data_IF_798347067044
#
_entry.id   IF_798347067044
#
_cell.length_a   1.000
_cell.length_b   1.000
_cell.length_c   1.000
_cell.angle_alpha   90.00
_cell.angle_beta   90.00
_cell.angle_gamma   90.00
#
_symmetry.space_group_name_H-M   'P 1'
#
loop_
_entity.id
_entity.type
_entity.pdbx_description
1 polymer ?
#
# COMPACT_ATOMS: atom_id res chain seq x y z
N UNK A 1 5.95 -12.88 -44.41
CA UNK A 1 6.58 -11.43 -43.51
C UNK A 1 6.13 -12.14 -42.20
N UNK A 2 5.56 -12.83 -41.66
CA UNK A 2 4.67 -13.04 -40.17
C UNK A 2 5.86 -13.76 -39.11
N UNK A 3 7.34 -13.81 -40.12
CA UNK A 3 8.33 -14.79 -38.86
C UNK A 3 9.02 -13.76 -38.16
N UNK A 4 9.11 -12.54 -39.30
CA UNK A 4 10.56 -11.10 -38.49
C UNK A 4 9.60 -10.38 -37.31
N UNK A 5 8.17 -10.22 -37.66
CA UNK A 5 7.86 -9.61 -36.74
C UNK A 5 7.92 -10.39 -35.32
N UNK A 6 8.00 -11.71 -34.81
CA UNK A 6 8.05 -12.16 -33.87
C UNK A 6 9.31 -12.34 -33.27
N UNK A 7 10.56 -12.00 -34.02
CA UNK A 7 11.44 -12.02 -33.64
C UNK A 7 12.07 -10.07 -33.11
N UNK A 8 11.45 -9.47 -33.74
CA UNK A 8 11.22 -8.04 -33.38
C UNK A 8 10.51 -7.27 -32.18
N UNK A 9 9.71 -7.97 -31.96
CA UNK A 9 8.75 -7.59 -31.08
C UNK A 9 9.21 -7.54 -29.52
N UNK A 10 9.36 -6.03 -29.08
CA UNK A 10 10.00 -6.02 -27.42
C UNK A 10 8.86 -6.45 -26.87
N UNK A 11 9.43 -7.70 -25.89
CA UNK A 11 8.40 -7.87 -24.76
C UNK A 11 7.43 -6.70 -24.47
N UNK A 12 6.65 -6.26 -24.44
CA UNK A 12 5.71 -5.42 -23.51
C UNK A 12 6.52 -5.47 -22.28
N UNK A 13 7.13 -4.39 -21.86
CA UNK A 13 7.51 -4.00 -20.04
C UNK A 13 6.30 -4.42 -19.56
N UNK A 14 6.25 -5.16 -19.12
CA UNK A 14 4.95 -5.90 -17.85
C UNK A 14 4.26 -4.99 -17.19
N UNK A 15 3.66 -3.82 -17.28
CA UNK A 15 3.43 -2.39 -16.17
C UNK A 15 3.18 -2.87 -14.75
N UNK A 16 4.35 -3.00 -13.90
CA UNK A 16 4.04 -3.19 -12.66
C UNK A 16 3.27 -2.06 -12.01
N UNK A 17 2.70 -2.81 -10.62
CA UNK A 17 2.43 -4.02 -10.46
C UNK A 17 1.56 -4.91 -11.28
N UNK A 18 1.76 -6.05 -11.50
CA UNK A 18 1.13 -7.06 -12.59
C UNK A 18 -0.29 -7.02 -12.25
N UNK A 19 -0.98 -6.79 -13.59
CA UNK A 19 -2.53 -6.52 -13.28
C UNK A 19 -3.10 -8.09 -13.53
N UNK A 20 -3.70 -8.99 -12.69
CA UNK A 20 -3.97 -9.95 -13.48
C UNK A 20 -5.28 -9.81 -14.62
N UNK A 21 -5.28 -10.84 -15.31
CA UNK A 21 -6.92 -10.39 -16.38
C UNK A 21 -7.87 -10.64 -15.43
N UNK A 22 -8.25 -11.54 -14.46
CA UNK A 22 -9.21 -11.27 -13.44
C UNK A 22 -9.47 -9.74 -13.16
N UNK A 23 -10.44 -8.97 -13.55
CA UNK A 23 -11.01 -7.65 -12.58
C UNK A 23 -11.96 -7.52 -12.05
N UNK A 24 -12.66 -8.28 -10.39
CA UNK A 24 -12.99 -8.32 -10.00
C UNK A 24 -13.76 -6.90 -9.42
N UNK A 25 -15.17 -6.75 -10.03
CA UNK A 25 -15.80 -5.70 -9.82
C UNK A 25 -16.02 -5.95 -8.07
N UNK A 26 -15.30 -5.20 -7.26
CA UNK A 26 -15.56 -4.72 -5.76
C UNK A 26 -16.11 -3.38 -5.55
N UNK A 27 -17.42 -3.42 -4.91
CA UNK A 27 -17.68 -2.01 -4.45
C UNK A 27 -16.53 -1.30 -4.10
N UNK A 28 -15.90 -0.23 -4.36
CA UNK A 28 -15.22 0.10 -3.51
C UNK A 28 -15.47 1.88 -3.09
N UNK A 29 -15.69 1.86 -1.80
CA UNK A 29 -16.25 3.12 -1.40
C UNK A 29 -14.35 4.29 -1.10
N UNK A 30 -14.64 4.89 -2.33
CA UNK A 30 -13.08 5.90 -1.96
C UNK A 30 -12.99 6.53 -1.41
N UNK A 31 -14.32 7.30 -1.06
CA UNK A 31 -14.83 8.26 -0.28
C UNK A 31 -14.67 8.11 1.35
N UNK A 32 -15.15 7.14 1.59
CA UNK A 32 -15.35 6.50 2.85
C UNK A 32 -13.75 5.79 3.60
N UNK A 33 -12.54 5.27 2.62
CA UNK A 33 -11.74 5.11 2.88
C UNK A 33 -10.51 6.38 2.65
N UNK A 34 -10.69 7.09 2.43
CA UNK A 34 -10.11 8.72 2.15
C UNK A 34 -10.49 8.93 3.99
N UNK A 35 -11.91 9.36 4.21
CA UNK A 35 -12.47 9.85 5.67
C UNK A 35 -11.50 8.93 6.38
N UNK A 36 -11.80 7.59 6.21
CA UNK A 36 -11.16 6.93 7.36
C UNK A 36 -9.54 6.74 7.44
N UNK A 37 -8.52 6.92 6.31
CA UNK A 37 -7.36 7.12 6.27
C UNK A 37 -6.75 8.71 7.18
N UNK A 38 -7.90 9.53 6.58
CA UNK A 38 -7.49 10.85 7.34
C UNK A 38 -8.01 10.62 8.74
N UNK A 39 -8.97 10.05 9.40
CA UNK A 39 -8.77 10.11 10.46
C UNK A 39 -7.69 9.31 11.14
N UNK A 40 -7.20 7.73 10.72
CA UNK A 40 -6.72 7.13 11.56
C UNK A 40 -4.97 7.78 11.51
N UNK A 41 -4.69 8.69 10.42
CA UNK A 41 -3.53 9.45 10.09
C UNK A 41 -3.39 10.61 11.07
N UNK A 42 -4.54 11.03 11.23
CA UNK A 42 -5.09 11.91 12.24
C UNK A 42 -4.49 13.67 11.46
N UNK A 43 -4.77 13.28 9.95
CA UNK A 43 -4.36 14.32 9.13
C UNK A 43 -3.00 14.36 9.14
N UNK A 44 -1.87 13.65 9.68
CA UNK A 44 -0.53 14.22 9.48
C UNK A 44 0.57 13.58 8.77
N UNK A 45 0.13 12.52 7.94
CA UNK A 45 0.52 11.72 6.89
C UNK A 45 0.48 11.76 5.83
N UNK A 46 1.19 12.03 4.35
CA UNK A 46 0.44 11.94 3.10
C UNK A 46 0.32 10.62 3.01
N UNK A 47 -0.52 10.27 1.64
CA UNK A 47 -1.17 9.09 1.57
C UNK A 47 -1.44 8.91 0.46
N UNK A 48 -1.73 8.11 -0.44
CA UNK A 48 -2.23 7.30 -1.52
C UNK A 48 -3.19 6.88 -1.63
N UNK A 49 -4.52 6.92 -2.70
CA UNK A 49 -5.50 5.46 -2.76
C UNK A 49 -5.52 4.67 -3.92
N UNK A 50 -5.03 4.01 -4.11
CA UNK A 50 -5.40 3.32 -5.21
C UNK A 50 -6.87 2.49 -5.50
N UNK A 51 -7.42 2.77 -7.31
CA UNK A 51 -8.82 2.23 -7.45
C UNK A 51 -9.26 1.47 -6.93
N UNK A 52 -8.42 0.20 -6.26
CA UNK A 52 -9.23 -0.74 -5.84
C UNK A 52 -9.70 -0.77 -3.88
N UNK A 53 -8.79 0.11 -3.41
CA UNK A 53 -9.14 0.70 -2.10
C UNK A 53 -7.66 0.37 -1.41
N UNK A 54 -6.90 -0.31 -2.31
CA UNK A 54 -5.40 -0.13 -1.65
C UNK A 54 -4.96 1.07 -1.11
N UNK A 55 -4.16 1.59 0.08
CA UNK A 55 -3.72 2.89 0.74
C UNK A 55 -2.31 2.55 1.07
N UNK A 56 -1.34 2.98 0.53
CA UNK A 56 -0.31 3.85 0.82
C UNK A 56 0.10 4.70 2.06
N UNK A 57 0.51 4.72 3.10
CA UNK A 57 0.90 5.84 3.51
C UNK A 57 2.37 6.15 3.76
N UNK A 58 2.67 7.47 3.83
CA UNK A 58 3.71 7.79 4.23
C UNK A 58 4.38 8.32 5.31
N UNK A 59 5.38 7.76 5.66
CA UNK A 59 5.92 7.89 7.36
C UNK A 59 6.43 9.73 7.00
N UNK A 60 7.25 9.84 6.01
CA UNK A 60 7.78 11.14 5.99
C UNK A 60 7.36 11.44 4.49
N UNK A 61 6.92 13.32 4.35
CA UNK A 61 6.98 13.47 3.42
C UNK A 61 7.71 13.68 2.30
N UNK A 62 6.60 13.38 1.21
CA UNK A 62 7.14 12.94 -0.37
C UNK A 62 6.49 13.81 -1.30
N UNK A 63 7.54 14.29 -1.98
CA UNK A 63 7.41 15.34 -2.89
C UNK A 63 6.24 15.04 -4.36
N UNK A 64 6.97 13.76 -4.97
CA UNK A 64 6.00 12.74 -5.85
C UNK A 64 5.43 11.63 -4.63
N UNK A 65 3.72 11.77 -4.72
CA UNK A 65 2.99 10.80 -3.96
C UNK A 65 2.72 9.82 -5.05
N UNK A 66 2.63 10.19 -6.25
CA UNK A 66 2.07 8.59 -7.10
C UNK A 66 3.57 8.10 -7.53
N UNK A 67 4.31 8.51 -7.58
CA UNK A 67 5.87 7.55 -7.93
C UNK A 67 6.16 7.07 -6.37
N UNK A 68 6.28 8.02 -5.63
CA UNK A 68 6.39 7.45 -3.84
C UNK A 68 5.18 5.86 -3.73
N UNK A 69 4.35 5.96 -4.14
CA UNK A 69 2.96 5.06 -3.92
C UNK A 69 3.37 3.67 -4.85
N UNK A 70 3.60 4.00 -5.95
CA UNK A 70 4.11 2.55 -6.91
C UNK A 70 5.10 1.86 -6.21
N UNK A 71 6.69 3.33 -6.19
CA UNK A 71 7.49 2.64 -5.41
C UNK A 71 7.79 1.58 -4.12
N UNK A 72 6.75 2.11 -3.48
CA UNK A 72 6.02 1.86 -1.86
C UNK A 72 5.73 0.07 -2.25
N UNK A 73 4.58 0.21 -3.44
CA UNK A 73 3.76 -0.99 -3.05
C UNK A 73 5.20 -2.06 -3.79
N UNK A 74 5.61 -1.90 -4.90
CA UNK A 74 6.85 -2.69 -5.60
C UNK A 74 7.55 -3.20 -4.74
N UNK A 75 8.17 -2.67 -3.21
CA UNK A 75 9.11 -3.06 -2.31
C UNK A 75 8.27 -4.30 -1.84
N UNK A 76 6.80 -4.10 -1.21
CA UNK A 76 5.94 -4.49 -0.58
C UNK A 76 5.66 -6.19 -1.70
N UNK A 77 5.16 -5.78 -2.83
CA UNK A 77 4.82 -6.90 -3.85
C UNK A 77 5.88 -8.35 -3.80
N UNK A 78 7.67 -7.59 -4.12
CA UNK A 78 8.46 -8.27 -4.13
C UNK A 78 9.14 -8.39 -2.49
N UNK A 79 9.22 -8.32 -1.81
CA UNK A 79 9.08 -8.88 -0.58
C UNK A 79 8.68 -10.02 -0.18
N UNK A 80 9.93 -10.83 0.66
CA UNK A 80 9.37 -12.31 1.37
C UNK A 80 8.27 -12.36 2.41
N UNK A 81 7.10 -12.85 2.91
CA UNK A 81 6.65 -12.85 3.61
C UNK A 81 7.24 -13.25 5.19
N UNK A 82 7.36 -12.09 6.01
CA UNK A 82 8.47 -12.15 6.93
C UNK A 82 7.57 -12.08 8.19
N UNK A 83 6.39 -12.49 8.39
CA UNK A 83 5.60 -12.07 10.14
C UNK A 83 6.76 -12.80 10.89
N UNK A 84 6.35 -11.81 11.60
CA UNK A 84 7.31 -11.62 13.24
C UNK A 84 6.20 -11.48 14.13
N UNK A 85 5.56 -13.14 14.71
CA UNK A 85 4.33 -13.01 15.91
C UNK A 85 5.25 -12.17 17.16
N UNK A 86 4.72 -11.46 17.63
CA UNK A 86 4.99 -11.03 19.25
C UNK A 86 4.43 -10.72 19.68
N UNK A 87 4.66 -11.90 21.60
CA UNK A 87 3.41 -11.74 22.42
C UNK A 87 3.25 -10.56 23.20
N UNK A 88 1.82 -9.89 23.63
CA UNK A 88 1.31 -8.60 24.23
C UNK A 88 1.29 -9.34 25.81
N UNK A 89 0.90 -7.98 26.64
CA UNK A 89 1.32 -8.07 28.08
C UNK A 89 -0.31 -8.69 28.04
N UNK A 90 -1.29 -8.56 27.46
CA UNK A 90 -2.78 -9.02 27.95
C UNK A 90 -2.84 -10.38 27.24
N UNK A 91 -2.12 -11.36 26.89
CA UNK A 91 -2.49 -12.43 26.29
C UNK A 91 -2.39 -12.88 24.77
N UNK A 92 -2.73 -11.60 23.80
CA UNK A 92 -2.86 -11.12 22.61
C UNK A 92 -1.39 -11.16 21.94
N UNK A 93 -1.71 -11.95 20.01
CA UNK A 93 -0.41 -11.46 19.67
C UNK A 93 -0.63 -10.71 18.06
N UNK A 94 0.59 -9.80 18.89
CA UNK A 94 0.76 -8.57 17.60
C UNK A 94 1.70 -9.45 16.09
N UNK A 95 1.25 -8.73 15.07
CA UNK A 95 2.07 -9.56 14.14
C UNK A 95 2.84 -8.51 13.46
N UNK A 96 4.20 -8.47 13.34
CA UNK A 96 5.02 -7.64 12.62
C UNK A 96 5.30 -7.67 11.43
N UNK A 97 5.55 -6.60 11.00
CA UNK A 97 6.30 -7.43 9.31
C UNK A 97 7.67 -6.35 9.33
N UNK A 98 9.21 -6.66 8.72
CA UNK A 98 10.10 -6.21 8.34
C UNK A 98 9.70 -4.70 7.13
N UNK A 99 9.19 -4.94 5.98
CA UNK A 99 9.41 -4.26 5.18
C UNK A 99 7.46 -3.44 6.04
N UNK A 100 7.47 -2.26 5.04
CA UNK A 100 6.42 -1.24 5.57
C UNK A 100 5.11 -1.84 5.15
N UNK A 101 4.47 -2.46 5.90
CA UNK A 101 2.93 -3.04 6.24
C UNK A 101 2.79 -1.83 7.45
N UNK A 102 2.02 -1.26 6.91
CA UNK A 102 1.37 -0.27 7.83
C UNK A 102 0.42 -0.93 8.61
N UNK A 103 0.67 -1.21 9.54
CA UNK A 103 -0.45 -2.08 10.70
C UNK A 103 -1.12 -0.92 11.33
N UNK A 104 -2.46 -0.79 10.66
CA UNK A 104 -3.39 0.60 11.50
C UNK A 104 -3.39 0.06 13.29
N UNK A 105 -2.61 0.57 14.25
CA UNK A 105 -3.32 -0.06 15.83
C UNK A 105 -4.36 0.97 15.53
N UNK A 106 -5.37 0.17 16.68
CA UNK A 106 -6.27 0.59 17.18
C UNK A 106 -6.52 2.12 17.60
N UNK A 107 -7.33 2.78 17.08
CA UNK A 107 -7.36 4.75 17.63
C UNK A 107 -6.73 4.89 19.09
N UNK A 108 -5.75 5.21 19.64
CA UNK A 108 -5.30 5.71 20.55
C UNK A 108 -5.50 7.15 20.02
N UNK A 109 -6.96 7.92 20.38
CA UNK A 109 -7.40 9.40 20.76
C UNK A 109 -6.14 10.10 20.14
N UNK A 110 -6.03 10.65 19.19
CA UNK A 110 -5.03 11.90 18.39
C UNK A 110 -4.78 12.80 19.57
N UNK A 111 -3.74 12.48 20.52
CA UNK A 111 -3.87 13.83 21.49
C UNK A 111 -3.35 14.94 21.03
N UNK A 112 -3.58 15.72 21.26
CA UNK A 112 -3.18 16.98 20.77
C UNK A 112 -2.26 17.55 21.95
N UNK A 113 -0.91 17.06 21.70
CA UNK A 113 0.03 17.70 22.34
C UNK A 113 0.73 18.47 20.92
N UNK A 114 0.04 19.84 21.07
CA UNK A 114 0.80 20.79 20.66
C UNK A 114 2.22 20.94 20.98
N UNK A 115 3.74 20.77 20.40
CA UNK A 115 4.99 21.44 20.35
C UNK A 115 4.91 22.63 19.60
#
# INVERSE_FOLDING_TARGET
MELFDKLFNPKRKDTFPPKPKWKPNLPTDIDLIYEKTRYYTCDKLQFAIFQNGTVTIFPERVDDVGCGAISFLEKIYNFHADFKPMTMGDGNYLIGYSQPAFSTPQPKKCSLERL
#
